data_IF_030872133788
#
_entry.id   IF_030872133788
#
_cell.length_a   1.000
_cell.length_b   1.000
_cell.length_c   1.000
_cell.angle_alpha   90.00
_cell.angle_beta   90.00
_cell.angle_gamma   90.00
#
_symmetry.space_group_name_H-M   'P 1'
#
loop_
_entity.id
_entity.type
_entity.pdbx_description
1 polymer ?
#
# COMPACT_ATOMS: atom_id res chain seq x y z
N UNK A 1 -1.26 11.50 37.49
CA UNK A 1 -0.67 10.40 38.40
C UNK A 1 -1.45 9.27 37.60
N UNK A 2 -1.19 8.50 36.63
CA UNK A 2 0.26 7.52 36.59
C UNK A 2 -0.54 6.36 36.20
N UNK A 3 -1.34 5.59 35.42
CA UNK A 3 -1.23 4.02 35.12
C UNK A 3 -0.26 3.87 33.57
N UNK A 4 0.95 4.36 33.57
CA UNK A 4 1.74 3.64 32.14
C UNK A 4 3.08 3.10 32.79
N UNK A 5 2.67 1.57 32.73
CA UNK A 5 4.66 0.76 32.58
C UNK A 5 3.88 -0.53 32.50
N UNK A 6 3.69 -1.33 31.48
CA UNK A 6 4.13 -3.12 31.93
C UNK A 6 3.88 -3.16 30.40
N UNK A 7 5.04 -2.48 29.48
CA UNK A 7 5.82 -3.72 28.15
C UNK A 7 7.47 -3.15 27.82
N UNK A 8 7.81 -3.90 28.35
CA UNK A 8 9.39 -4.08 28.10
C UNK A 8 9.97 -4.66 29.32
N UNK A 9 10.99 -5.53 28.54
CA UNK A 9 11.99 -6.67 29.16
C UNK A 9 11.58 -7.90 29.00
N UNK A 10 11.96 -8.87 28.36
CA UNK A 10 12.80 -9.87 28.55
C UNK A 10 13.43 -10.61 27.24
N UNK A 11 14.56 -10.48 27.35
CA UNK A 11 15.68 -10.48 26.19
C UNK A 11 17.31 -10.77 27.24
N UNK A 12 17.20 -12.05 26.36
CA UNK A 12 18.38 -12.61 27.69
C UNK A 12 18.74 -13.92 28.56
N UNK A 13 18.66 -14.92 28.28
CA UNK A 13 19.24 -16.08 29.19
C UNK A 13 19.62 -17.38 28.61
N UNK A 14 20.55 -17.67 28.04
CA UNK A 14 20.81 -18.70 27.15
C UNK A 14 21.10 -19.80 28.49
N UNK A 15 20.74 -21.50 27.88
CA UNK A 15 20.42 -22.85 28.35
C UNK A 15 20.33 -23.41 27.64
N UNK A 16 21.05 -24.45 27.55
CA UNK A 16 20.38 -25.53 26.30
C UNK A 16 19.54 -26.53 27.44
N UNK A 17 18.27 -27.02 26.77
CA UNK A 17 17.72 -28.57 27.41
C UNK A 17 16.49 -28.97 26.52
N UNK A 18 16.31 -30.18 25.68
CA UNK A 18 15.22 -30.63 25.62
C UNK A 18 14.10 -30.23 24.67
N UNK A 19 13.60 -31.29 23.39
CA UNK A 19 12.75 -30.98 22.47
C UNK A 19 11.30 -30.38 22.99
N UNK A 20 10.35 -30.31 22.55
CA UNK A 20 9.22 -30.45 22.29
C UNK A 20 8.39 -29.06 22.21
N UNK A 21 7.77 -29.00 21.09
CA UNK A 21 6.47 -28.28 20.61
C UNK A 21 6.36 -27.11 20.77
N UNK A 22 7.04 -26.16 19.74
CA UNK A 22 6.44 -24.64 19.32
C UNK A 22 5.77 -24.45 18.26
N UNK A 23 4.84 -24.95 18.15
CA UNK A 23 3.26 -24.11 17.27
C UNK A 23 2.35 -24.24 17.82
N UNK A 24 2.12 -23.60 19.15
CA UNK A 24 0.68 -23.32 19.73
C UNK A 24 0.62 -21.39 20.00
N UNK A 25 2.51 -20.89 19.61
CA UNK A 25 2.32 -19.56 20.03
C UNK A 25 1.95 -18.72 18.65
N UNK A 26 2.61 -18.68 17.55
CA UNK A 26 1.98 -18.05 16.44
C UNK A 26 0.89 -18.17 16.10
N UNK A 27 -0.18 -19.20 16.19
CA UNK A 27 -1.67 -19.26 15.92
C UNK A 27 -2.49 -18.67 16.57
N UNK A 28 -2.17 -18.56 18.18
CA UNK A 28 -2.87 -17.60 19.11
C UNK A 28 -2.62 -16.13 18.93
N UNK A 29 -1.92 -15.39 18.32
CA UNK A 29 -1.06 -14.09 18.31
C UNK A 29 -2.13 -13.64 16.78
N UNK A 30 -2.05 -14.60 16.35
CA UNK A 30 -2.87 -14.59 14.93
C UNK A 30 -4.41 -14.44 14.50
N UNK A 31 -4.73 -15.09 15.50
CA UNK A 31 -6.02 -15.71 15.82
C UNK A 31 -6.82 -14.31 16.81
N UNK A 32 -5.97 -13.76 17.85
CA UNK A 32 -6.82 -12.56 18.82
C UNK A 32 -6.36 -11.25 17.88
N UNK A 33 -5.23 -11.15 17.22
CA UNK A 33 -4.74 -9.81 16.21
C UNK A 33 -5.90 -9.96 15.02
N UNK A 34 -6.65 -11.16 14.12
CA UNK A 34 -7.70 -11.27 13.47
C UNK A 34 -9.14 -10.86 14.20
N UNK A 35 -9.46 -10.79 15.54
CA UNK A 35 -10.26 -10.85 16.11
C UNK A 35 -10.66 -9.31 16.48
N UNK A 36 -9.85 -8.74 16.86
CA UNK A 36 -9.28 -7.07 16.77
C UNK A 36 -9.42 -6.52 15.69
N UNK A 37 -8.75 -6.96 14.11
CA UNK A 37 -8.98 -6.38 13.31
C UNK A 37 -10.39 -7.05 13.01
N UNK A 38 -11.38 -7.45 12.91
CA UNK A 38 -12.66 -7.65 12.91
C UNK A 38 -13.40 -6.57 13.44
N UNK A 39 -13.31 -6.10 14.76
CA UNK A 39 -13.70 -5.06 15.17
C UNK A 39 -13.23 -3.76 14.76
N UNK A 40 -12.08 -3.87 14.45
CA UNK A 40 -11.79 -2.30 14.08
C UNK A 40 -12.46 -1.90 12.80
N UNK A 41 -12.27 -3.15 11.93
CA UNK A 41 -11.95 -2.19 10.70
C UNK A 41 -13.59 -1.90 9.82
N UNK A 42 -14.38 -2.39 10.77
CA UNK A 42 -15.90 -1.78 10.34
C UNK A 42 -16.38 -0.44 10.61
N UNK A 43 -15.17 -0.26 11.65
CA UNK A 43 -15.36 1.26 11.87
C UNK A 43 -14.45 2.29 11.03
N UNK A 44 -13.82 1.59 10.40
CA UNK A 44 -12.90 2.61 9.07
C UNK A 44 -13.70 3.05 8.33
N UNK A 45 -14.51 3.66 8.23
CA UNK A 45 -14.88 4.48 7.48
C UNK A 45 -14.69 5.93 7.24
N UNK A 46 -15.24 6.70 6.19
CA UNK A 46 -15.36 8.27 5.47
C UNK A 46 -15.48 8.74 7.18
N UNK A 47 -16.21 8.43 7.75
CA UNK A 47 -16.50 8.86 9.19
C UNK A 47 -15.32 9.29 9.96
N UNK A 48 -15.10 7.58 9.88
CA UNK A 48 -13.56 7.81 11.10
C UNK A 48 -12.41 8.63 10.50
N UNK A 49 -12.35 8.97 9.28
CA UNK A 49 -10.96 9.64 8.66
C UNK A 49 -11.27 11.29 9.73
N UNK A 50 -12.58 11.95 9.68
CA UNK A 50 -13.02 13.11 10.39
C UNK A 50 -11.98 12.96 11.52
N UNK A 51 -11.96 12.22 12.43
CA UNK A 51 -11.03 11.96 13.84
C UNK A 51 -9.38 12.03 12.96
N UNK A 52 -8.71 12.84 13.19
CA UNK A 52 -7.64 12.41 12.45
C UNK A 52 -6.84 11.93 13.20
N UNK A 53 -6.93 11.77 14.71
CA UNK A 53 -5.77 11.14 16.01
C UNK A 53 -5.90 9.64 16.00
N UNK A 54 -7.39 8.97 15.77
CA UNK A 54 -7.83 7.91 15.78
C UNK A 54 -7.80 7.61 14.12
N UNK A 55 -7.71 7.98 13.38
CA UNK A 55 -7.58 7.40 12.03
C UNK A 55 -5.79 6.77 12.27
N UNK A 56 -5.37 8.19 12.41
CA UNK A 56 -3.54 7.72 12.54
C UNK A 56 -3.36 6.62 13.66
N UNK A 57 -3.85 6.59 14.57
CA UNK A 57 -3.79 5.14 15.11
C UNK A 57 -3.96 3.88 14.72
N UNK A 58 -5.48 4.08 14.13
CA UNK A 58 -5.58 2.79 13.30
C UNK A 58 -4.81 2.31 12.29
N UNK A 59 -4.07 3.10 11.16
CA UNK A 59 -3.32 3.16 10.51
C UNK A 59 -1.98 2.70 11.13
N UNK A 60 -1.80 3.27 11.86
CA UNK A 60 -0.04 2.74 12.87
C UNK A 60 -0.20 1.60 13.14
N UNK A 61 -1.68 0.83 13.39
CA UNK A 61 -1.70 -0.24 14.19
C UNK A 61 -1.52 -1.37 12.85
N UNK A 62 -2.69 -0.94 11.76
CA UNK A 62 -1.87 -1.86 10.76
C UNK A 62 -0.58 -1.72 10.02
N UNK A 63 -0.51 -0.99 10.13
CA UNK A 63 1.32 -1.12 9.46
C UNK A 63 2.70 -2.05 10.76
N UNK A 64 1.83 -1.99 11.91
CA UNK A 64 2.62 -2.39 13.04
C UNK A 64 2.17 -3.84 12.62
N UNK A 65 1.12 -4.41 12.59
CA UNK A 65 0.55 -5.73 11.57
C UNK A 65 1.52 -6.47 10.75
N UNK A 66 1.97 -5.66 9.96
CA UNK A 66 2.61 -5.65 8.91
C UNK A 66 3.58 -6.10 9.02
N UNK A 67 4.49 -5.34 9.83
CA UNK A 67 5.88 -5.48 10.02
C UNK A 67 6.04 -6.59 10.60
N UNK A 68 5.01 -7.24 11.53
CA UNK A 68 4.75 -8.53 12.34
C UNK A 68 4.50 -9.86 11.51
N UNK A 69 4.70 -9.36 10.14
CA UNK A 69 4.11 -10.54 9.07
C UNK A 69 2.69 -11.19 9.40
N UNK A 70 1.78 -10.31 9.87
CA UNK A 70 0.96 -10.68 10.62
C UNK A 70 -0.27 -10.64 9.38
N UNK A 71 -0.38 -9.75 8.43
CA UNK A 71 -1.31 -9.37 7.65
C UNK A 71 -1.85 -10.74 6.68
N UNK A 72 -0.67 -11.23 5.77
CA UNK A 72 -0.49 -12.52 5.28
C UNK A 72 -0.83 -13.67 5.52
N UNK A 73 -0.96 -13.78 6.89
CA UNK A 73 -1.02 -14.78 7.33
C UNK A 73 -2.73 -15.17 8.13
N UNK A 74 -3.75 -14.09 7.64
CA UNK A 74 -4.67 -13.86 7.93
C UNK A 74 -5.67 -14.54 6.42
N UNK A 75 -6.86 -15.22 7.19
CA UNK A 75 -7.95 -15.80 5.82
C UNK A 75 -8.30 -14.51 4.81
N UNK A 76 -8.46 -14.88 3.10
CA UNK A 76 -8.42 -13.80 2.61
C UNK A 76 -9.64 -13.24 2.68
N UNK A 77 -10.21 -13.49 3.57
CA UNK A 77 -11.89 -12.54 3.88
C UNK A 77 -11.40 -11.11 4.37
N UNK A 78 -10.55 -11.63 5.42
CA UNK A 78 -10.20 -10.51 6.20
C UNK A 78 -8.77 -9.45 5.98
N UNK A 79 -8.53 -10.30 4.96
CA UNK A 79 -7.16 -9.25 4.19
C UNK A 79 -7.86 -8.25 3.39
N UNK A 80 -9.04 -8.70 2.25
CA UNK A 80 -9.49 -8.15 1.97
C UNK A 80 -10.14 -7.04 2.67
N UNK A 81 -10.35 -6.90 3.59
CA UNK A 81 -10.94 -5.54 4.52
C UNK A 81 -10.21 -4.75 4.69
N UNK A 82 -8.88 -5.66 4.93
CA UNK A 82 -7.80 -4.67 5.12
C UNK A 82 -7.30 -3.55 4.18
N UNK A 83 -7.18 -4.30 2.78
CA UNK A 83 -6.95 -3.54 1.20
C UNK A 83 -8.08 -2.95 1.49
N UNK A 84 -9.76 -2.90 1.57
CA UNK A 84 -10.39 -1.58 1.80
C UNK A 84 -10.31 -0.59 2.72
N UNK A 85 -9.99 -1.30 3.90
CA UNK A 85 -9.56 -0.04 5.12
C UNK A 85 -8.59 1.03 4.28
N UNK A 86 -7.39 -0.03 3.40
CA UNK A 86 -6.10 0.93 3.07
C UNK A 86 -6.67 1.99 1.68
N UNK A 87 -7.88 1.46 1.57
CA UNK A 87 -8.67 2.05 0.09
C UNK A 87 -9.17 3.21 0.70
N UNK A 88 -9.78 3.58 1.80
CA UNK A 88 -10.56 4.39 2.89
C UNK A 88 -9.44 5.21 2.89
N UNK A 89 -8.41 4.88 3.25
CA UNK A 89 -7.13 5.72 3.99
C UNK A 89 -6.34 6.16 3.00
N UNK A 90 -6.57 6.03 2.02
CA UNK A 90 -5.58 6.72 0.68
C UNK A 90 -6.50 7.78 0.71
N UNK A 91 -7.70 7.47 0.37
CA UNK A 91 -8.87 9.09 0.14
C UNK A 91 -8.66 9.85 1.48
N UNK A 92 -8.28 10.10 2.92
CA UNK A 92 -8.14 10.88 3.15
C UNK A 92 -7.53 11.97 3.12
N UNK A 93 -7.71 13.35 3.83
CA UNK A 93 -7.04 14.41 3.74
C UNK A 93 -5.61 14.43 3.74
N UNK A 94 -5.52 13.57 5.24
CA UNK A 94 -4.37 13.73 6.25
C UNK A 94 -3.11 13.22 5.36
N UNK A 95 -2.02 13.79 5.40
CA UNK A 95 -0.40 13.40 4.55
C UNK A 95 -0.36 12.09 5.26
N UNK A 96 -0.24 11.95 7.13
CA UNK A 96 0.45 10.80 7.94
C UNK A 96 -0.40 9.34 7.36
N UNK A 97 -1.89 9.72 7.12
CA UNK A 97 -2.41 8.77 7.19
C UNK A 97 -2.25 7.96 5.62
N UNK A 98 -2.36 9.02 4.76
CA UNK A 98 -2.11 8.45 3.13
C UNK A 98 -0.64 7.78 2.80
N UNK A 99 0.37 8.36 3.88
CA UNK A 99 1.45 8.02 3.74
C UNK A 99 1.75 6.66 4.43
N UNK A 100 1.13 6.61 5.65
CA UNK A 100 1.26 5.17 6.60
C UNK A 100 0.33 3.99 5.51
N UNK A 101 -0.63 4.20 4.97
CA UNK A 101 -1.26 3.59 4.00
C UNK A 101 0.07 2.87 3.03
N UNK A 102 0.44 4.25 1.77
CA UNK A 102 1.19 3.82 1.10
C UNK A 102 2.33 2.71 1.80
N UNK A 103 3.24 3.31 3.09
CA UNK A 103 4.30 2.37 3.63
C UNK A 103 3.64 0.91 3.50
N UNK A 104 2.75 0.74 4.48
CA UNK A 104 1.89 -0.73 4.54
C UNK A 104 1.43 -1.34 3.14
N UNK A 105 1.62 -0.41 2.08
CA UNK A 105 0.96 -1.42 0.92
C UNK A 105 2.72 -1.70 0.47
N UNK A 106 3.14 -0.74 0.68
CA UNK A 106 4.53 -1.76 0.07
C UNK A 106 4.96 -2.66 1.02
N UNK A 107 4.79 -2.91 1.99
CA UNK A 107 5.69 -4.27 2.90
C UNK A 107 4.51 -5.24 2.47
N UNK A 108 2.75 -5.10 2.36
CA UNK A 108 2.35 -5.80 2.43
C UNK A 108 2.70 -6.84 0.80
N UNK A 109 2.85 -5.69 -0.09
CA UNK A 109 3.27 -6.09 -1.34
C UNK A 109 4.59 -7.14 -1.99
N UNK A 110 5.36 -6.65 -0.88
CA UNK A 110 6.86 -6.72 -1.03
C UNK A 110 6.80 -8.53 -0.33
N UNK A 111 5.84 -9.00 0.68
CA UNK A 111 5.87 -10.22 1.16
C UNK A 111 5.03 -11.04 -0.10
N UNK A 112 4.04 -10.24 -0.35
CA UNK A 112 3.16 -11.08 -1.07
C UNK A 112 3.32 -11.75 -2.26
N UNK A 113 4.74 -11.20 -2.76
CA UNK A 113 5.96 -11.25 -4.14
C UNK A 113 6.50 -12.32 -3.52
N UNK A 114 6.84 -12.80 -2.47
CA UNK A 114 6.98 -13.79 -2.17
C UNK A 114 6.71 -15.02 -2.37
N UNK A 115 5.53 -14.98 -1.99
CA UNK A 115 4.61 -16.29 -2.23
C UNK A 115 4.47 -16.62 -3.45
N UNK A 116 4.13 -17.89 -3.57
CA UNK A 116 3.80 -18.68 -4.68
C UNK A 116 2.67 -17.47 -6.00
N UNK A 117 3.13 -17.88 -7.18
CA UNK A 117 2.59 -16.90 -8.64
C UNK A 117 1.46 -16.48 -8.21
N UNK A 118 0.44 -17.32 -7.99
CA UNK A 118 -0.99 -17.98 -7.96
C UNK A 118 -1.57 -17.63 -6.59
N UNK A 119 -0.93 -16.50 -6.24
CA UNK A 119 -1.47 -16.45 -4.63
C UNK A 119 -3.02 -15.54 -4.96
N UNK A 120 -3.81 -15.66 -3.68
CA UNK A 120 -4.42 -15.01 -4.21
C UNK A 120 -4.75 -13.72 -3.47
N UNK A 121 -4.03 -13.21 -2.52
CA UNK A 121 -3.84 -11.88 -2.25
C UNK A 121 -3.67 -10.67 -3.26
N UNK A 122 -2.33 -11.27 -4.21
CA UNK A 122 -2.21 -10.44 -5.31
C UNK A 122 -3.47 -9.93 -5.91
N UNK A 123 -4.64 -10.31 -5.91
CA UNK A 123 -5.34 -9.83 -7.06
C UNK A 123 -6.12 -9.07 -6.34
N UNK A 124 -6.52 -8.82 -4.91
CA UNK A 124 -6.83 -7.57 -3.51
C UNK A 124 -5.98 -6.56 -3.95
N UNK A 125 -4.92 -6.64 -3.79
CA UNK A 125 -3.64 -5.70 -4.33
C UNK A 125 -3.84 -4.78 -4.97
N UNK A 126 -4.28 -5.94 -6.51
CA UNK A 126 -4.18 -4.23 -7.71
C UNK A 126 -5.02 -3.67 -8.07
N UNK A 127 -6.31 -3.54 -6.84
CA UNK A 127 -7.18 -2.49 -6.78
C UNK A 127 -6.68 -1.45 -5.90
N UNK A 128 -5.54 -1.37 -5.41
CA UNK A 128 -4.93 -0.46 -4.90
C UNK A 128 -4.36 0.53 -5.75
N UNK A 129 -3.21 -0.10 -6.77
CA UNK A 129 -2.52 0.50 -7.44
C UNK A 129 -3.08 1.27 -8.71
N UNK A 130 -4.80 1.06 -8.93
CA UNK A 130 -5.75 1.44 -9.81
C UNK A 130 -6.19 2.45 -8.81
N UNK A 131 -6.80 2.43 -8.06
CA UNK A 131 -7.10 4.41 -6.75
C UNK A 131 -5.67 4.97 -6.72
N UNK A 132 -4.60 4.64 -6.30
CA UNK A 132 -3.32 5.42 -6.21
C UNK A 132 -2.67 6.22 -7.33
N UNK A 133 -2.45 5.40 -9.14
CA UNK A 133 -2.79 6.26 -10.07
C UNK A 133 -3.57 7.42 -10.09
N UNK A 134 -5.19 6.89 -9.88
CA UNK A 134 -6.11 7.45 -10.37
C UNK A 134 -6.10 8.94 -9.12
N UNK A 135 -5.74 9.01 -7.99
CA UNK A 135 -5.39 9.57 -6.91
C UNK A 135 -4.68 11.13 -7.32
N UNK A 136 -3.23 10.26 -7.90
CA UNK A 136 -1.92 10.97 -8.65
C UNK A 136 -2.79 12.22 -9.57
N UNK A 137 -3.09 11.25 -10.17
CA UNK A 137 -3.98 12.26 -11.64
C UNK A 137 -4.58 13.29 -11.63
N UNK A 138 -5.70 12.82 -10.78
CA UNK A 138 -6.63 14.20 -10.23
C UNK A 138 -6.36 14.79 -9.12
N UNK A 139 -4.79 14.75 -9.26
CA UNK A 139 -4.76 15.32 -7.84
C UNK A 139 -4.83 15.67 -6.04
N UNK A 140 -5.78 14.52 -6.21
CA UNK A 140 -6.49 14.02 -5.01
C UNK A 140 -5.82 13.33 -3.71
N UNK A 141 -4.16 13.29 -4.02
CA UNK A 141 -3.17 12.85 -2.94
C UNK A 141 -2.59 13.78 -2.31
N UNK A 142 -2.53 14.16 -0.92
CA UNK A 142 -1.30 15.13 -0.40
C UNK A 142 0.16 15.16 -1.16
N UNK A 143 0.61 16.12 -1.29
CA UNK A 143 1.79 16.50 -2.17
C UNK A 143 3.15 15.57 -1.11
N UNK A 144 3.05 15.94 0.26
CA UNK A 144 3.98 15.21 0.87
C UNK A 144 3.88 13.75 1.10
N UNK A 145 2.93 12.97 0.49
CA UNK A 145 2.73 11.97 0.45
C UNK A 145 2.72 10.86 -1.04
N UNK A 146 2.90 12.23 -1.90
CA UNK A 146 3.69 11.68 -3.94
C UNK A 146 4.94 10.57 -3.61
N UNK A 147 5.89 10.53 -3.09
CA UNK A 147 7.09 9.84 -2.98
C UNK A 147 6.74 8.67 -2.42
N UNK A 148 5.95 8.03 -1.29
CA UNK A 148 5.81 7.24 -0.83
C UNK A 148 4.42 6.53 -1.78
N UNK A 149 3.72 7.15 -2.39
CA UNK A 149 2.58 6.53 -3.35
C UNK A 149 3.33 6.39 -4.44
N UNK A 150 3.88 7.04 -5.37
CA UNK A 150 5.27 6.09 -6.15
C UNK A 150 6.05 4.71 -6.23
N UNK A 151 6.03 4.82 -4.55
CA UNK A 151 7.07 3.32 -4.14
C UNK A 151 5.98 2.69 -3.80
N UNK A 152 4.58 2.67 -3.15
CA UNK A 152 3.81 1.73 -3.29
C UNK A 152 3.24 1.33 -4.63
N UNK A 153 3.27 1.97 -5.73
CA UNK A 153 2.74 1.43 -7.26
C UNK A 153 4.33 0.68 -7.91
N UNK A 154 5.19 1.46 -7.15
CA UNK A 154 6.56 0.15 -8.04
C UNK A 154 6.24 -1.09 -7.57
N UNK A 155 5.54 -0.79 -6.29
CA UNK A 155 6.02 -2.21 -5.58
C UNK A 155 4.46 -3.11 -5.86
N UNK A 156 3.90 -2.70 -5.87
CA UNK A 156 2.19 -2.99 -6.62
C UNK A 156 2.54 -3.90 -7.81
N UNK A 157 3.45 -3.22 -9.29
CA UNK A 157 3.91 -3.06 -10.00
C UNK A 157 4.91 -4.77 -9.93
N UNK A 158 5.47 -4.52 -8.97
CA UNK A 158 6.85 -5.74 -8.40
C UNK A 158 5.65 -7.24 -8.49
N UNK A 159 4.76 -7.11 -8.22
CA UNK A 159 3.50 -8.30 -7.87
C UNK A 159 3.06 -9.11 -9.32
N UNK A 160 2.78 -7.85 -9.62
CA UNK A 160 2.02 -8.17 -11.27
C UNK A 160 2.87 -7.01 -12.45
N UNK A 161 3.78 -7.49 -12.86
CA UNK A 161 3.93 -6.25 -14.27
C UNK A 161 3.37 -6.01 -15.06
N UNK A 162 2.55 -6.57 -15.76
CA UNK A 162 1.41 -6.54 -15.97
C UNK A 162 -0.08 -5.84 -16.10
N UNK A 163 0.34 -5.71 -14.55
CA UNK A 163 -0.69 -4.60 -14.38
C UNK A 163 -0.71 -3.00 -14.79
N UNK A 164 0.47 -2.65 -14.66
CA UNK A 164 0.66 -1.12 -14.85
C UNK A 164 0.53 -0.68 -16.28
N UNK A 165 0.73 -2.31 -17.11
CA UNK A 165 0.60 -1.37 -19.03
C UNK A 165 -1.23 -1.31 -18.68
N UNK A 166 -1.77 -2.17 -18.19
CA UNK A 166 -3.52 -2.68 -17.92
C UNK A 166 -4.10 -1.45 -17.56
N UNK A 167 -3.60 -1.13 -16.66
CA UNK A 167 -3.93 0.12 -15.62
C UNK A 167 -4.27 1.75 -16.44
N UNK A 168 -2.25 1.75 -17.11
CA UNK A 168 -2.70 2.91 -17.81
C UNK A 168 -2.93 2.72 -19.03
N UNK A 169 -3.57 1.56 -19.86
CA UNK A 169 -4.45 1.72 -20.87
C UNK A 169 -5.75 1.75 -20.40
N UNK A 170 -6.63 1.59 -19.11
CA UNK A 170 -7.82 1.61 -18.81
C UNK A 170 -8.01 3.52 -18.35
N UNK A 171 -6.63 3.85 -17.91
CA UNK A 171 -6.66 5.54 -17.69
C UNK A 171 -7.06 6.05 -18.67
N UNK A 172 -5.85 6.11 -19.85
CA UNK A 172 -6.04 6.55 -20.80
C UNK A 172 -7.46 6.14 -22.07
N UNK A 173 -7.76 5.11 -21.51
CA UNK A 173 -9.49 5.18 -22.49
C UNK A 173 -10.30 6.37 -21.56
N UNK A 174 -10.34 6.03 -20.34
CA UNK A 174 -11.29 7.00 -19.42
C UNK A 174 -11.14 8.35 -19.69
N UNK A 175 -9.35 8.80 -19.56
CA UNK A 175 -8.82 10.31 -20.17
C UNK A 175 -9.55 10.71 -21.59
N UNK A 176 -9.42 10.03 -22.34
CA UNK A 176 -10.32 10.41 -23.86
C UNK A 176 -11.11 10.88 -23.70
N UNK A 177 -12.39 10.32 -23.11
CA UNK A 177 -13.55 10.64 -22.73
C UNK A 177 -13.59 12.25 -22.56
N UNK A 178 -12.56 12.51 -21.80
CA UNK A 178 -12.72 14.36 -21.38
C UNK A 178 -11.95 15.08 -22.11
N UNK A 179 -10.36 14.36 -22.55
CA UNK A 179 -9.32 15.65 -23.59
C UNK A 179 -8.77 14.46 -24.17
N UNK A 180 -9.38 14.67 -25.27
CA UNK A 180 -8.72 13.62 -26.57
C UNK A 180 -7.35 14.15 -27.02
N UNK A 181 -7.67 15.14 -26.95
CA UNK A 181 -6.27 16.04 -27.63
C UNK A 181 -5.30 16.17 -26.94
N UNK A 182 -5.20 15.53 -25.23
CA UNK A 182 -3.89 15.47 -24.82
C UNK A 182 -3.27 13.87 -24.57
N UNK A 183 -4.43 12.98 -24.71
CA UNK A 183 -4.31 11.54 -24.90
C UNK A 183 -2.79 11.41 -25.24
N UNK A 184 -2.02 11.86 -26.84
CA UNK A 184 -0.62 11.25 -27.16
C UNK A 184 0.54 11.90 -25.96
N UNK A 185 0.44 13.05 -24.88
CA UNK A 185 1.04 13.03 -24.12
C UNK A 185 0.79 12.13 -22.75
N UNK A 186 0.18 12.14 -22.08
CA UNK A 186 -0.51 10.60 -21.53
C UNK A 186 -0.05 9.59 -21.32
N UNK A 187 0.05 8.96 -22.88
CA UNK A 187 0.70 7.90 -23.29
C UNK A 187 1.95 7.89 -23.23
N UNK A 188 2.70 9.00 -23.72
CA UNK A 188 4.24 8.77 -23.86
C UNK A 188 4.73 9.57 -22.14
N UNK A 189 3.71 9.77 -21.15
CA UNK A 189 3.90 9.91 -20.07
C UNK A 189 3.97 8.60 -19.47
N UNK A 190 3.17 7.63 -19.67
CA UNK A 190 3.33 6.38 -19.12
C UNK A 190 4.50 5.65 -19.59
N UNK A 191 5.30 6.12 -20.55
CA UNK A 191 6.03 4.73 -21.81
C UNK A 191 7.09 5.83 -20.74
N UNK A 192 7.60 6.98 -20.49
CA UNK A 192 8.19 7.29 -19.77
C UNK A 192 8.34 6.92 -18.45
N UNK A 193 7.27 6.70 -17.42
CA UNK A 193 7.40 5.95 -16.52
C UNK A 193 8.15 4.63 -16.13
N UNK A 194 7.99 3.69 -17.27
CA UNK A 194 8.24 2.39 -17.39
C UNK A 194 9.30 2.38 -18.04
N UNK A 195 10.28 3.32 -18.48
CA UNK A 195 11.27 3.05 -19.49
C UNK A 195 12.24 3.11 -18.82
N UNK A 196 12.92 1.59 -19.20
CA UNK A 196 13.68 0.70 -18.66
C UNK A 196 14.04 0.27 -17.01
N UNK A 197 13.13 0.57 -16.71
CA UNK A 197 12.83 -0.15 -15.14
C UNK A 197 12.44 -1.67 -15.29
N UNK A 198 13.09 -2.14 -14.42
CA UNK A 198 12.67 -3.88 -14.22
C UNK A 198 11.82 -4.34 -13.03
N UNK A 199 10.83 -4.35 -12.85
CA UNK A 199 9.67 -4.62 -12.32
C UNK A 199 10.15 -5.64 -11.22
N UNK A 200 11.77 -6.10 -10.58
CA UNK A 200 12.20 -6.99 -9.82
C UNK A 200 12.43 -7.30 -8.44
N UNK A 201 11.66 -5.43 -8.02
CA UNK A 201 12.18 -5.70 -6.35
C UNK A 201 13.61 -4.57 -6.23
N UNK A 202 14.19 -4.90 -7.19
CA UNK A 202 15.98 -4.09 -6.82
C UNK A 202 16.12 -3.24 -6.72
N UNK A 203 16.70 -2.43 -5.38
CA UNK A 203 17.02 -0.91 -4.97
C UNK A 203 17.56 -0.33 -6.03
N UNK A 204 18.18 -0.82 -7.01
CA UNK A 204 18.43 0.25 -8.32
C UNK A 204 17.29 0.46 -8.89
N UNK A 205 16.73 -0.43 -9.53
CA UNK A 205 15.27 -0.17 -10.24
C UNK A 205 14.03 0.27 -9.69
N UNK A 206 13.85 0.49 -8.75
CA UNK A 206 12.92 1.30 -7.49
C UNK A 206 13.47 3.02 -7.82
N UNK A 207 14.64 3.46 -7.41
CA UNK A 207 15.02 4.62 -7.55
C UNK A 207 14.79 5.09 -9.37
N UNK A 208 15.30 4.25 -10.20
CA UNK A 208 14.68 5.02 -11.38
C UNK A 208 13.51 4.94 -11.58
N UNK A 209 12.45 3.85 -11.08
CA UNK A 209 11.34 3.92 -11.25
C UNK A 209 10.57 5.53 -10.36
N UNK A 210 11.64 5.94 -9.65
CA UNK A 210 10.75 7.27 -8.85
C UNK A 210 11.36 8.69 -9.51
N UNK A 211 12.83 7.93 -10.00
CA UNK A 211 13.35 9.48 -10.56
C UNK A 211 12.15 9.35 -12.16
N UNK A 212 12.09 8.15 -12.74
CA UNK A 212 10.85 8.61 -14.42
C UNK A 212 9.54 8.82 -13.71
N UNK A 213 8.76 8.38 -12.09
CA UNK A 213 7.96 8.94 -11.87
C UNK A 213 7.77 10.41 -11.57
N UNK A 214 8.64 10.99 -11.23
CA UNK A 214 8.71 11.95 -11.11
C UNK A 214 8.62 13.32 -12.28
N UNK A 215 9.06 12.76 -13.36
CA UNK A 215 9.29 13.29 -14.88
C UNK A 215 7.55 12.96 -14.96
N UNK A 216 6.57 11.58 -15.11
CA UNK A 216 5.35 11.47 -14.86
C UNK A 216 4.60 12.64 -14.49
N UNK A 217 5.12 12.61 -13.22
CA UNK A 217 3.80 13.56 -12.65
C UNK A 217 4.14 15.22 -13.06
N UNK A 218 5.54 15.96 -13.41
CA UNK A 218 5.93 16.85 -14.09
C UNK A 218 5.00 17.03 -15.17
N UNK A 219 5.03 15.97 -16.18
CA UNK A 219 4.37 15.83 -17.03
C UNK A 219 2.87 16.03 -17.21
N UNK A 220 2.44 15.05 -16.83
CA UNK A 220 0.90 15.15 -16.33
C UNK A 220 0.20 15.76 -15.89
N UNK A 221 0.67 16.81 -14.83
CA UNK A 221 0.56 17.22 -13.73
C UNK A 221 0.45 19.35 -14.82
N UNK A 222 1.20 18.92 -15.75
CA UNK A 222 1.37 20.39 -16.64
C UNK A 222 0.77 20.62 -17.74
N UNK A 223 0.16 19.16 -17.47
CA UNK A 223 -0.91 19.58 -18.99
C UNK A 223 -2.26 19.06 -18.21
N UNK A 224 -2.74 18.67 -17.20
CA UNK A 224 -3.82 18.91 -16.57
C UNK A 224 -4.79 20.23 -16.15
N UNK A 225 -3.21 20.79 -14.93
CA UNK A 225 -3.52 22.20 -14.85
C UNK A 225 -3.95 23.63 -15.47
N UNK A 226 -3.65 23.06 -16.64
CA UNK A 226 -3.22 24.07 -17.39
C UNK A 226 -5.04 24.54 -18.47
N UNK A 227 -6.16 24.12 -17.26
CA UNK A 227 -8.09 24.14 -17.25
C UNK A 227 -8.34 25.12 -15.90
#
# INVERSE_FOLDING_TARGET
MEVISSVSRCGAGGGAGAGGGAEGAGGAWSAACARGLRLLLPLVTPSLLALPALAARAYRMLRDLDQADQITNLPIEDFNMVITALRVGLTAVSCDVSTLCCDTIVGIANTVRTLADDNPYAISLLSLAELLLMLIIKMEIPPDSIPAAGAAIYALTCVKPALLEGLARQLIEAFAVNDPANVPRLEESFRVLTNGVLFDGLRTHKLRFQDNFDKFLASVHGFLIVK
#
